data_IF_143018762838
#
_entry.id   IF_143018762838
#
_cell.length_a   1.000
_cell.length_b   1.000
_cell.length_c   1.000
_cell.angle_alpha   90.00
_cell.angle_beta   90.00
_cell.angle_gamma   90.00
#
_symmetry.space_group_name_H-M   'P 1'
#
loop_
_entity.id
_entity.type
_entity.pdbx_description
1 polymer ?
#
# COMPACT_ATOMS: atom_id res chain seq x y z
N UNK A 1 40.06 16.16 24.77
CA UNK A 1 38.93 15.20 23.20
C UNK A 1 37.64 15.83 22.74
N UNK A 2 37.78 16.49 21.39
CA UNK A 2 36.67 16.95 20.96
C UNK A 2 35.68 15.83 21.25
N UNK A 3 34.36 15.77 21.31
CA UNK A 3 33.26 15.22 21.71
C UNK A 3 32.21 15.47 20.31
N UNK A 4 32.55 14.72 19.53
CA UNK A 4 30.99 15.42 18.17
C UNK A 4 29.59 15.10 18.94
N UNK A 5 28.91 15.89 19.42
CA UNK A 5 27.91 16.22 20.23
C UNK A 5 26.66 15.68 18.90
N UNK A 6 26.55 16.29 17.73
CA UNK A 6 25.77 15.65 16.82
C UNK A 6 26.33 15.13 15.49
N UNK A 7 26.29 13.85 15.69
CA UNK A 7 26.65 12.92 14.39
C UNK A 7 25.60 12.89 13.77
N UNK A 8 25.68 13.73 12.49
CA UNK A 8 24.78 14.05 11.26
C UNK A 8 24.93 13.52 10.22
N UNK A 9 24.66 12.18 9.58
CA UNK A 9 25.43 11.54 8.38
C UNK A 9 23.84 10.45 7.59
N UNK A 10 24.54 10.81 6.60
CA UNK A 10 23.24 9.60 5.63
C UNK A 10 24.12 9.70 4.48
N UNK A 11 23.79 7.86 4.52
CA UNK A 11 24.68 6.83 3.88
C UNK A 11 25.59 5.85 4.13
N UNK A 12 25.70 5.27 3.90
CA UNK A 12 26.92 3.80 4.68
C UNK A 12 27.85 4.13 5.66
N UNK A 13 27.87 3.86 6.81
CA UNK A 13 29.31 3.60 7.07
C UNK A 13 29.53 2.70 8.37
N UNK A 14 30.65 2.06 7.68
CA UNK A 14 31.02 0.29 7.97
C UNK A 14 29.74 -0.50 7.60
N UNK A 15 29.59 -1.01 8.79
CA UNK A 15 28.43 -2.30 9.34
C UNK A 15 27.02 -1.53 9.31
N UNK A 16 26.95 0.10 9.28
CA UNK A 16 25.86 0.67 9.44
C UNK A 16 25.41 1.53 8.17
N UNK A 17 24.24 1.84 7.75
CA UNK A 17 23.84 2.74 6.61
C UNK A 17 22.27 3.21 7.76
N UNK A 18 22.51 4.82 7.19
CA UNK A 18 21.82 5.69 8.01
C UNK A 18 20.95 6.51 7.10
N UNK A 19 19.48 6.37 7.10
CA UNK A 19 18.91 7.39 5.84
C UNK A 19 17.86 7.85 6.76
N UNK A 20 17.11 9.41 6.04
CA UNK A 20 15.61 9.63 6.03
C UNK A 20 14.89 9.11 5.78
N UNK A 21 13.55 8.96 6.15
CA UNK A 21 12.17 8.56 5.99
C UNK A 21 11.53 9.33 5.69
N UNK A 22 10.85 9.46 4.69
CA UNK A 22 9.74 10.56 4.98
C UNK A 22 8.94 10.24 6.12
N UNK A 23 8.08 11.50 6.88
CA UNK A 23 7.19 11.59 7.78
C UNK A 23 7.81 11.25 9.03
N UNK A 24 9.37 10.84 9.27
CA UNK A 24 9.84 10.96 10.24
C UNK A 24 11.00 11.95 10.43
N UNK A 25 11.16 12.64 11.15
CA UNK A 25 12.36 13.98 11.22
C UNK A 25 13.87 12.99 11.84
N UNK A 26 13.65 11.73 12.67
CA UNK A 26 14.79 11.20 12.95
C UNK A 26 15.79 10.44 11.81
N UNK A 27 16.77 10.48 12.10
CA UNK A 27 17.26 9.62 11.23
C UNK A 27 17.41 8.40 11.59
N UNK A 28 16.58 7.37 11.02
CA UNK A 28 16.93 5.95 10.59
C UNK A 28 18.07 4.59 10.89
N UNK A 29 19.17 4.58 11.40
CA UNK A 29 20.05 3.66 11.19
C UNK A 29 20.23 2.77 11.20
N UNK A 30 20.32 1.82 10.44
CA UNK A 30 20.50 0.03 10.69
C UNK A 30 21.91 -0.28 10.31
N UNK A 31 21.90 -2.03 10.97
CA UNK A 31 23.00 -2.81 10.59
C UNK A 31 23.10 -3.17 9.64
N UNK A 32 24.10 -3.62 8.44
CA UNK A 32 24.37 -4.63 7.04
C UNK A 32 24.67 -6.16 7.70
N UNK A 33 23.37 -6.67 7.19
CA UNK A 33 23.08 -7.84 7.81
C UNK A 33 21.66 -8.71 7.43
N UNK A 34 21.42 -9.82 8.20
CA UNK A 34 20.66 -10.72 7.74
C UNK A 34 20.81 -11.88 6.79
N UNK A 35 19.80 -12.68 6.52
CA UNK A 35 19.99 -13.68 5.88
C UNK A 35 19.92 -13.53 4.31
N UNK A 36 21.02 -13.97 3.22
CA UNK A 36 20.63 -13.29 1.89
C UNK A 36 19.03 -14.35 1.08
N UNK A 37 19.05 -13.92 0.25
CA UNK A 37 17.82 -14.32 -0.69
C UNK A 37 17.81 -15.37 -0.83
N UNK A 38 18.81 -16.03 -1.66
CA UNK A 38 18.92 -17.62 -1.80
C UNK A 38 18.84 -18.02 -0.37
N UNK A 39 19.60 -18.12 0.66
CA UNK A 39 19.38 -18.58 1.84
C UNK A 39 17.66 -18.88 2.27
N UNK A 40 17.05 -17.48 2.14
CA UNK A 40 15.50 -17.48 2.31
C UNK A 40 14.82 -18.47 1.55
N UNK A 41 14.69 -18.37 0.04
CA UNK A 41 14.59 -19.39 -0.94
C UNK A 41 14.77 -20.39 -0.53
N UNK A 42 15.65 -20.96 -0.28
CA UNK A 42 15.90 -23.13 -0.43
C UNK A 42 16.27 -23.21 0.99
N UNK A 43 16.42 -22.41 1.94
CA UNK A 43 17.23 -23.23 3.41
C UNK A 43 15.85 -23.34 4.22
N UNK A 44 15.90 -25.03 4.72
CA UNK A 44 14.33 -25.37 5.40
C UNK A 44 14.24 -24.30 6.46
N UNK A 45 14.67 -23.66 7.03
CA UNK A 45 14.40 -22.89 8.41
C UNK A 45 13.69 -21.47 8.01
N UNK A 46 13.99 -21.27 6.78
CA UNK A 46 12.64 -20.22 5.97
C UNK A 46 11.63 -20.62 5.66
N UNK A 47 11.32 -21.95 5.61
CA UNK A 47 9.75 -22.80 4.96
C UNK A 47 8.93 -22.43 5.29
N UNK A 48 8.64 -22.00 6.83
CA UNK A 48 7.38 -20.75 7.37
C UNK A 48 7.07 -18.94 6.79
N UNK A 49 8.38 -18.92 6.80
CA UNK A 49 8.53 -17.42 6.67
C UNK A 49 8.09 -17.02 4.81
N UNK A 50 8.93 -18.33 4.32
CA UNK A 50 8.11 -18.31 2.61
C UNK A 50 6.43 -18.39 2.55
N UNK A 51 5.89 -18.95 3.52
CA UNK A 51 4.32 -18.92 3.15
C UNK A 51 3.85 -17.70 3.84
N UNK A 52 4.38 -17.14 4.75
CA UNK A 52 3.92 -15.47 5.72
C UNK A 52 3.90 -14.76 4.25
N UNK A 53 5.58 -15.01 3.59
CA UNK A 53 5.69 -14.06 2.51
C UNK A 53 4.68 -13.76 1.28
N UNK A 54 4.40 -14.95 0.89
CA UNK A 54 3.23 -15.68 -0.24
C UNK A 54 1.66 -14.44 0.35
N UNK A 55 1.49 -15.37 1.78
CA UNK A 55 0.34 -14.31 1.89
C UNK A 55 0.39 -12.85 2.20
N UNK A 56 1.27 -12.06 2.95
CA UNK A 56 1.66 -10.91 2.49
C UNK A 56 1.75 -10.29 1.50
N UNK A 57 2.35 -10.89 0.04
CA UNK A 57 2.58 -10.46 -0.98
C UNK A 57 1.01 -10.45 -1.66
N UNK A 58 0.12 -11.14 -1.29
CA UNK A 58 -1.70 -11.76 -1.24
C UNK A 58 -2.75 -10.15 -0.70
N UNK A 59 -2.28 -9.80 0.93
CA UNK A 59 -2.37 -8.57 1.05
C UNK A 59 -1.88 -7.40 0.53
N UNK A 60 -0.87 -7.39 0.19
CA UNK A 60 -0.46 -5.93 -0.70
C UNK A 60 -0.63 -6.09 -2.20
N UNK A 61 -1.09 -6.79 -3.04
CA UNK A 61 -1.80 -6.78 -3.81
C UNK A 61 -3.21 -6.09 -3.54
N UNK A 62 -4.13 -6.94 -2.98
CA UNK A 62 -5.28 -6.79 -2.63
C UNK A 62 -5.36 -5.41 -2.01
N UNK A 63 -4.92 -4.90 -1.24
CA UNK A 63 -4.68 -3.33 -0.89
C UNK A 63 -4.36 -2.60 -2.17
N UNK A 64 -3.56 -2.60 -3.01
CA UNK A 64 -2.95 -2.11 -4.01
C UNK A 64 -4.82 -1.55 -4.77
N UNK A 65 -5.03 -2.92 -4.97
CA UNK A 65 -7.13 -2.94 -5.79
C UNK A 65 -7.61 -1.94 -4.48
N UNK A 66 -7.60 -2.21 -3.55
CA UNK A 66 -8.68 -1.23 -2.48
C UNK A 66 -7.96 0.10 -2.81
N UNK A 67 -6.75 0.54 -2.73
CA UNK A 67 -6.25 1.99 -3.14
C UNK A 67 -6.36 2.29 -4.32
N UNK A 68 -6.58 1.22 -5.54
CA UNK A 68 -6.99 1.44 -6.79
C UNK A 68 -8.70 2.19 -7.25
N UNK A 69 -8.90 1.43 -6.59
CA UNK A 69 -11.25 1.80 -6.28
C UNK A 69 -11.40 2.92 -5.52
N UNK A 70 -10.56 3.68 -4.99
CA UNK A 70 -10.00 5.18 -4.10
C UNK A 70 -9.44 5.91 -5.05
N UNK A 71 -9.32 5.73 -6.30
CA UNK A 71 -7.77 6.59 -7.09
C UNK A 71 -7.95 7.66 -6.66
N UNK A 72 -9.41 8.42 -7.07
CA UNK A 72 -9.95 10.05 -7.17
C UNK A 72 -9.31 10.38 -5.16
N UNK A 73 -9.96 9.86 -4.77
CA UNK A 73 -9.14 10.29 -3.29
C UNK A 73 -7.62 10.29 -3.09
N UNK A 74 -6.95 10.17 -4.05
CA UNK A 74 -5.32 9.89 -3.78
C UNK A 74 -4.42 11.28 -3.42
N UNK A 75 -5.41 12.70 -3.97
CA UNK A 75 -4.82 13.84 -3.56
C UNK A 75 -5.22 14.10 -1.88
N UNK A 76 -6.06 13.67 -1.40
CA UNK A 76 -6.92 13.86 0.10
C UNK A 76 -5.86 12.75 1.14
N UNK A 77 -5.32 11.44 0.78
CA UNK A 77 -4.89 10.32 1.79
C UNK A 77 -3.34 10.89 2.34
N UNK A 78 -2.72 10.74 3.60
CA UNK A 78 -1.67 10.90 3.57
C UNK A 78 -0.80 9.90 2.49
N UNK A 79 0.72 10.25 2.93
CA UNK A 79 1.67 9.93 1.83
C UNK A 79 1.71 7.69 2.51
N UNK A 80 1.65 7.40 3.67
CA UNK A 80 1.95 6.35 3.90
C UNK A 80 0.24 5.56 4.87
N UNK A 81 -0.45 5.54 4.20
CA UNK A 81 -2.00 5.01 4.61
C UNK A 81 -1.91 3.41 3.96
N UNK A 82 -1.17 2.78 2.64
CA UNK A 82 -0.86 1.48 2.85
C UNK A 82 -0.87 0.58 3.33
N UNK A 83 0.21 0.84 4.53
CA UNK A 83 0.49 0.01 5.81
C UNK A 83 -0.97 -0.43 6.58
N UNK A 84 -1.29 0.55 6.86
CA UNK A 84 -2.62 -0.02 7.78
C UNK A 84 -3.70 -0.61 6.77
N UNK A 85 -4.25 -0.71 5.36
CA UNK A 85 -4.92 -1.12 5.00
C UNK A 85 -4.22 -2.31 5.00
N UNK A 86 -2.99 -3.09 4.60
CA UNK A 86 -2.33 -3.91 4.65
C UNK A 86 -2.74 -4.52 5.99
N UNK A 87 -2.45 -3.85 6.93
CA UNK A 87 -2.97 -4.65 8.33
C UNK A 87 -3.98 -5.30 8.47
N UNK A 88 -5.33 -4.44 8.24
CA UNK A 88 -6.54 -4.78 8.02
C UNK A 88 -7.04 -5.77 7.16
N UNK A 89 -6.53 -6.13 5.91
CA UNK A 89 -6.45 -6.88 4.91
C UNK A 89 -5.80 -8.19 5.85
N UNK A 90 -4.69 -7.81 6.68
CA UNK A 90 -4.05 -9.09 7.59
C UNK A 90 -4.81 -10.19 8.17
N UNK A 91 -5.95 -9.13 8.72
CA UNK A 91 -6.93 -9.47 9.90
C UNK A 91 -7.72 -10.20 8.86
N UNK A 92 -8.25 -9.36 8.14
CA UNK A 92 -9.66 -10.29 7.42
C UNK A 92 -9.06 -12.01 6.77
N UNK A 93 -7.46 -11.62 6.64
CA UNK A 93 -6.97 -13.27 5.93
C UNK A 93 -6.65 -14.14 6.99
N UNK A 94 -6.77 -14.07 8.30
CA UNK A 94 -6.55 -14.75 9.50
C UNK A 94 -7.84 -15.21 10.04
N UNK A 95 -9.22 -15.01 9.18
CA UNK A 95 -9.98 -15.14 9.57
C UNK A 95 -10.51 -16.25 8.55
N UNK A 96 -9.83 -16.66 7.66
CA UNK A 96 -9.77 -17.73 6.81
C UNK A 96 -9.27 -19.21 7.50
N UNK A 97 -9.98 -19.77 8.67
CA UNK A 97 -9.70 -20.69 9.17
C UNK A 97 -9.94 -22.56 8.41
N UNK A 98 -10.20 -22.45 7.24
CA UNK A 98 -10.31 -23.66 6.44
C UNK A 98 -9.09 -24.01 5.57
N UNK A 99 -8.42 -22.85 4.87
CA UNK A 99 -6.99 -22.68 3.97
C UNK A 99 -5.83 -23.12 4.66
N UNK A 100 -5.01 -23.61 4.35
CA UNK A 100 -3.23 -24.02 5.20
C UNK A 100 -2.69 -22.94 5.00
N UNK A 101 -2.36 -22.51 5.74
CA UNK A 101 -1.07 -21.43 6.08
C UNK A 101 -0.49 -21.18 4.89
N UNK A 102 -0.44 -20.26 4.25
CA UNK A 102 0.55 -20.00 2.79
C UNK A 102 -1.03 -19.66 1.84
N UNK A 103 -1.41 -20.16 2.02
CA UNK A 103 -2.92 -20.30 1.02
C UNK A 103 -4.29 -19.59 1.30
N UNK A 104 -4.45 -18.90 2.58
CA UNK A 104 -5.44 -18.35 3.26
C UNK A 104 -5.93 -17.00 2.33
N UNK A 105 -7.34 -17.33 2.06
CA UNK A 105 -8.06 -16.52 1.28
C UNK A 105 -8.24 -15.00 2.16
N UNK A 106 -8.31 -14.34 1.29
CA UNK A 106 -8.70 -12.88 1.81
C UNK A 106 -10.16 -11.82 1.46
N UNK A 107 -10.90 -12.49 1.95
CA UNK A 107 -12.55 -12.68 2.17
C UNK A 107 -13.00 -10.99 2.60
N UNK A 108 -13.11 -10.00 1.97
CA UNK A 108 -13.36 -8.81 2.26
C UNK A 108 -14.92 -8.23 2.41
N UNK A 109 -15.72 -9.40 1.35
CA UNK A 109 -16.56 -9.44 0.95
C UNK A 109 -17.77 -10.48 2.27
N UNK A 110 -17.12 -10.78 3.15
CA UNK A 110 -17.45 -11.56 4.50
C UNK A 110 -17.41 -10.84 5.79
N UNK A 111 -15.97 -9.88 5.68
CA UNK A 111 -15.82 -8.92 7.12
C UNK A 111 -15.75 -7.36 6.37
N UNK A 112 -16.86 -7.10 5.81
CA UNK A 112 -16.89 -5.62 5.61
C UNK A 112 -16.62 -4.98 6.75
N UNK A 113 -16.42 -5.17 7.44
CA UNK A 113 -16.59 -3.78 9.24
C UNK A 113 -15.36 -3.79 9.42
N UNK A 114 -14.29 -4.82 9.14
CA UNK A 114 -12.26 -4.56 9.68
C UNK A 114 -11.89 -3.83 8.55
N UNK A 115 -12.59 -2.96 7.19
CA UNK A 115 -12.21 -1.94 6.85
C UNK A 115 -13.08 -0.43 6.75
N UNK A 116 -14.22 -0.83 7.21
CA UNK A 116 -15.32 0.42 7.41
C UNK A 116 -15.03 1.21 8.49
N UNK A 117 -15.19 2.64 7.80
CA UNK A 117 -14.70 3.24 8.96
C UNK A 117 -13.35 3.83 8.82
N UNK A 118 -12.19 3.08 8.27
CA UNK A 118 -11.16 3.50 7.77
C UNK A 118 -10.24 5.34 7.18
N UNK A 119 -9.91 5.68 8.05
CA UNK A 119 -9.20 7.12 7.76
C UNK A 119 -8.47 6.70 6.81
N UNK A 120 -8.08 7.81 5.96
CA UNK A 120 -6.79 7.86 5.17
C UNK A 120 -5.62 8.79 5.45
N UNK A 121 -6.36 9.47 6.72
CA UNK A 121 -5.78 10.54 7.11
C UNK A 121 -5.35 10.26 8.44
N UNK A 122 -4.02 10.52 9.24
CA UNK A 122 -3.53 10.41 10.77
C UNK A 122 -3.80 11.64 11.52
N UNK A 123 -3.36 12.67 10.79
CA UNK A 123 -3.73 13.64 11.81
C UNK A 123 -5.36 14.48 11.77
N UNK A 124 -5.50 15.08 10.09
CA UNK A 124 -6.73 15.50 9.95
C UNK A 124 -7.32 14.74 9.13
N UNK A 125 -8.31 13.95 10.78
CA UNK A 125 -9.45 12.73 9.51
C UNK A 125 -10.20 13.65 9.14
N UNK A 126 -10.99 13.07 8.74
CA UNK A 126 -12.78 13.38 7.96
C UNK A 126 -13.34 13.68 9.19
N UNK A 127 -13.54 12.97 10.24
CA UNK A 127 -14.37 12.89 11.26
C UNK A 127 -13.94 14.31 12.26
N UNK A 128 -12.54 14.64 12.19
CA UNK A 128 -11.99 15.54 12.72
C UNK A 128 -13.08 16.83 11.94
N UNK A 129 -13.14 17.17 10.95
CA UNK A 129 -13.91 18.25 9.84
C UNK A 129 -15.02 18.47 9.74
N UNK A 130 -15.67 17.45 10.10
CA UNK A 130 -16.89 16.84 9.43
C UNK A 130 -17.85 16.36 10.92
N UNK A 131 -17.76 17.03 11.87
CA UNK A 131 -18.79 16.24 13.27
C UNK A 131 -19.58 15.72 13.14
N UNK A 132 -20.65 16.12 12.33
CA UNK A 132 -22.43 15.38 11.90
C UNK A 132 -22.13 14.43 11.46
N UNK A 133 -22.66 12.76 11.82
CA UNK A 133 -22.59 11.82 10.96
C UNK A 133 -23.30 11.95 9.09
N UNK A 134 -22.32 11.47 8.43
CA UNK A 134 -22.84 11.41 6.83
C UNK A 134 -23.91 9.76 7.01
N UNK A 135 -24.79 9.96 6.53
CA UNK A 135 -25.46 8.67 6.52
C UNK A 135 -25.47 8.23 4.74
N UNK A 136 -25.47 6.83 4.85
CA UNK A 136 -25.46 6.36 3.79
C UNK A 136 -26.33 4.82 3.64
N UNK A 137 -26.64 4.80 2.16
CA UNK A 137 -27.20 3.05 1.93
C UNK A 137 -26.50 3.06 0.73
N UNK A 138 -25.62 1.55 0.79
CA UNK A 138 -25.30 0.75 -0.48
C UNK A 138 -26.14 0.11 -1.19
N UNK A 139 -26.62 -0.09 -2.05
CA UNK A 139 -27.22 -1.19 -2.82
C UNK A 139 -26.62 -1.98 -3.95
N UNK A 140 -25.79 -3.56 -3.48
CA UNK A 140 -25.02 -4.33 -4.32
C UNK A 140 -25.38 -4.60 -5.40
N UNK A 141 -26.76 -4.50 -5.52
CA UNK A 141 -27.39 -5.74 -6.70
C UNK A 141 -27.36 -4.45 -7.79
N UNK A 142 -27.73 -3.05 -7.66
CA UNK A 142 -27.87 -1.98 -8.90
C UNK A 142 -26.28 -1.78 -8.87
N UNK A 143 -25.25 -1.67 -8.16
CA UNK A 143 -23.83 -1.02 -8.08
C UNK A 143 -24.09 0.38 -7.13
N UNK A 144 -24.56 0.77 -6.70
CA UNK A 144 -25.40 2.42 -6.28
C UNK A 144 -25.29 2.30 -5.39
N UNK A 145 -24.81 3.71 -4.41
CA UNK A 145 -24.94 4.16 -3.06
C UNK A 145 -25.14 5.55 -3.24
N UNK A 146 -26.34 5.62 -2.09
CA UNK A 146 -26.43 7.36 -1.70
C UNK A 146 -25.94 7.69 -0.38
N UNK A 147 -25.25 8.71 -0.73
CA UNK A 147 -25.22 9.47 0.72
C UNK A 147 -26.01 10.69 1.28
N UNK A 148 -26.23 10.96 2.13
CA UNK A 148 -26.82 11.88 2.67
C UNK A 148 -25.80 12.90 3.89
N UNK A 149 -25.37 14.12 2.83
CA UNK A 149 -24.46 15.05 3.98
C UNK A 149 -25.38 16.22 4.33
N UNK A 150 -25.42 16.44 5.64
CA UNK A 150 -26.49 17.13 6.33
C UNK A 150 -25.54 18.55 6.29
N UNK A 151 -26.52 19.94 6.33
CA UNK A 151 -26.05 21.06 6.13
C UNK A 151 -24.22 21.34 6.90
N UNK A 152 -23.69 21.68 6.30
CA UNK A 152 -22.58 21.76 6.37
C UNK A 152 -22.27 23.51 7.61
N UNK A 153 -22.39 24.04 8.66
CA UNK A 153 -21.95 25.12 9.27
C UNK A 153 -20.78 25.37 9.49
N UNK A 154 -19.72 26.01 9.28
CA UNK A 154 -18.81 26.28 10.12
C UNK A 154 -18.30 26.46 11.29
N UNK A 155 -17.68 26.00 11.91
CA UNK A 155 -17.23 26.35 13.68
C UNK A 155 -18.46 25.64 14.67
N UNK A 156 -19.66 24.99 13.77
CA UNK A 156 -20.67 24.24 14.80
C UNK A 156 -20.02 22.78 13.90
N UNK A 157 -20.24 22.18 13.33
CA UNK A 157 -20.43 20.67 13.00
C UNK A 157 -18.82 20.77 11.65
N UNK A 158 -18.88 21.78 10.67
CA UNK A 158 -17.84 21.78 9.83
C UNK A 158 -16.47 22.83 10.36
N UNK A 159 -15.38 21.98 10.52
CA UNK A 159 -14.29 22.62 10.78
C UNK A 159 -13.05 22.55 9.96
N UNK A 160 -13.50 23.35 8.59
CA UNK A 160 -12.42 23.50 7.48
C UNK A 160 -10.85 23.63 7.68
N UNK A 161 -9.69 23.55 6.93
CA UNK A 161 -8.71 24.23 7.26
C UNK A 161 -8.88 25.85 6.38
N UNK A 162 -8.94 26.30 7.54
CA UNK A 162 -8.66 28.18 7.65
C UNK A 162 -8.01 28.83 5.98
N UNK A 163 -6.31 27.55 5.56
CA UNK A 163 -5.77 28.48 4.66
C UNK A 163 -6.96 28.01 3.39
N UNK A 164 -7.80 27.44 3.18
CA UNK A 164 -8.56 27.26 2.03
C UNK A 164 -9.96 28.03 1.54
N UNK A 165 -10.30 28.70 0.98
CA UNK A 165 -11.31 29.74 0.74
C UNK A 165 -12.53 28.64 0.20
N UNK A 166 -12.30 27.47 -0.78
CA UNK A 166 -13.28 26.58 -1.12
C UNK A 166 -13.16 25.28 -0.55
N UNK A 167 -14.12 24.55 -0.32
CA UNK A 167 -14.28 23.00 -0.29
C UNK A 167 -14.97 21.96 -1.40
N UNK A 168 -14.98 21.22 -1.33
CA UNK A 168 -15.93 20.72 -2.41
C UNK A 168 -15.97 18.82 -1.58
N UNK A 169 -17.03 18.17 -1.61
CA UNK A 169 -17.21 16.88 -1.05
C UNK A 169 -16.99 15.89 -2.20
N UNK A 170 -16.33 15.01 -2.50
CA UNK A 170 -15.81 14.11 -3.07
C UNK A 170 -16.65 12.47 -2.87
N UNK A 171 -17.15 11.46 -3.56
CA UNK A 171 -17.66 10.80 -3.34
C UNK A 171 -17.33 9.35 -4.25
N UNK A 172 -16.53 8.27 -3.31
CA UNK A 172 -16.33 7.45 -4.50
C UNK A 172 -16.80 6.09 -4.55
N UNK A 173 -17.51 5.38 -5.24
CA UNK A 173 -17.89 4.02 -5.51
C UNK A 173 -17.15 3.10 -5.79
N UNK A 174 -16.24 1.77 -5.09
CA UNK A 174 -15.60 1.56 -5.77
C UNK A 174 -15.69 -0.14 -5.56
N UNK A 175 -15.63 -1.25 -6.41
CA UNK A 175 -15.53 -3.16 -6.33
C UNK A 175 -14.63 -3.40 -6.12
N UNK A 176 -14.25 -3.87 -4.98
CA UNK A 176 -13.08 -4.70 -4.32
C UNK A 176 -13.19 -6.36 -4.43
N UNK A 177 -12.59 -6.73 -5.13
CA UNK A 177 -12.97 -8.47 -5.67
C UNK A 177 -11.95 -8.81 -4.28
N UNK A 178 -12.80 -9.92 -3.88
CA UNK A 178 -12.02 -11.60 -3.07
C UNK A 178 -10.78 -12.18 -3.54
N UNK A 179 -9.39 -12.08 -2.71
CA UNK A 179 -8.55 -12.86 -3.18
C UNK A 179 -8.12 -14.06 -2.59
N UNK A 180 -7.93 -15.08 -3.45
CA UNK A 180 -7.86 -16.19 -2.94
C UNK A 180 -6.64 -16.77 -3.96
N UNK A 181 -5.68 -18.09 -3.25
CA UNK A 181 -4.55 -18.59 -3.47
C UNK A 181 -4.76 -19.21 -5.24
N UNK A 182 -4.03 -18.75 -6.17
CA UNK A 182 -4.07 -19.46 -7.30
C UNK A 182 -2.97 -20.79 -7.08
N UNK A 183 -3.18 -22.26 -6.75
CA UNK A 183 -2.15 -22.87 -7.03
C UNK A 183 -1.27 -23.09 -8.49
N UNK A 184 -1.83 -22.94 -9.73
CA UNK A 184 -1.40 -23.25 -10.72
C UNK A 184 -0.51 -21.72 -10.74
N UNK A 185 -0.55 -20.52 -10.36
CA UNK A 185 0.52 -19.20 -10.35
C UNK A 185 1.35 -19.04 -9.41
N UNK A 186 0.72 -19.70 -8.40
CA UNK A 186 1.64 -19.57 -6.90
C UNK A 186 1.27 -18.63 -6.48
N UNK A 187 0.52 -17.19 -6.84
CA UNK A 187 -0.42 -15.99 -6.57
C UNK A 187 -1.53 -15.68 -5.58
N UNK A 188 -1.65 -14.95 -5.49
CA UNK A 188 -2.75 -14.23 -4.84
C UNK A 188 -3.55 -13.19 -6.12
N UNK A 189 -5.00 -13.61 -6.47
CA UNK A 189 -5.76 -13.00 -7.19
C UNK A 189 -7.37 -13.23 -7.73
N UNK A 190 -7.72 -11.94 -7.78
CA UNK A 190 -9.11 -12.28 -7.83
C UNK A 190 -9.32 -12.95 -9.50
N UNK A 191 -10.59 -13.59 -10.01
CA UNK A 191 -11.01 -13.65 -10.94
C UNK A 191 -10.31 -12.93 -12.28
N UNK A 192 -9.75 -13.50 -13.15
CA UNK A 192 -9.51 -12.63 -14.57
C UNK A 192 -10.05 -11.62 -14.71
N UNK A 193 -11.60 -11.52 -15.23
CA UNK A 193 -12.73 -10.88 -15.42
C UNK A 193 -12.77 -9.94 -14.72
N UNK A 194 -12.34 -9.56 -13.21
CA UNK A 194 -12.25 -7.79 -12.79
C UNK A 194 -11.11 -7.02 -13.43
N UNK A 195 -10.17 -7.16 -13.89
CA UNK A 195 -8.92 -7.07 -14.97
C UNK A 195 -9.59 -5.85 -15.60
N UNK A 196 -10.54 -6.07 -16.68
CA UNK A 196 -11.43 -5.83 -17.27
C UNK A 196 -12.22 -4.50 -17.28
N UNK A 197 -12.89 -4.93 -16.03
CA UNK A 197 -13.86 -3.88 -15.51
C UNK A 197 -13.39 -2.46 -15.04
N UNK A 198 -14.08 -1.51 -15.55
CA UNK A 198 -14.07 -0.31 -14.55
C UNK A 198 -14.70 0.21 -12.98
N UNK A 199 -14.02 -0.17 -12.11
CA UNK A 199 -14.42 -0.67 -11.56
C UNK A 199 -15.08 0.59 -10.38
N UNK A 200 -15.23 1.58 -10.63
CA UNK A 200 -15.17 2.89 -9.68
C UNK A 200 -15.59 3.82 -10.36
N UNK A 201 -16.54 4.54 -9.49
CA UNK A 201 -17.61 5.66 -10.10
C UNK A 201 -16.68 6.57 -9.00
N UNK A 202 -17.53 8.07 -8.95
CA UNK A 202 -17.21 9.33 -8.55
C UNK A 202 -18.03 10.29 -8.92
N UNK A 203 -19.21 10.99 -7.81
CA UNK A 203 -19.25 12.24 -7.97
C UNK A 203 -19.10 13.24 -7.04
N UNK A 204 -19.27 14.52 -7.43
CA UNK A 204 -18.69 15.65 -6.30
C UNK A 204 -19.91 16.75 -6.31
N UNK A 205 -19.83 17.68 -5.02
CA UNK A 205 -20.41 18.57 -4.62
C UNK A 205 -20.07 19.82 -5.35
N UNK A 206 -20.43 20.87 -5.89
CA UNK A 206 -20.26 22.26 -6.28
C UNK A 206 -19.29 22.37 -5.20
N UNK A 207 -18.31 23.50 -5.62
CA UNK A 207 -17.38 23.93 -4.60
C UNK A 207 -18.22 25.36 -4.22
N UNK A 208 -17.97 24.95 -2.97
CA UNK A 208 -18.55 25.69 -1.91
C UNK A 208 -17.75 26.88 -0.59
N UNK A 209 -17.79 27.63 -0.35
CA UNK A 209 -17.04 28.86 0.56
C UNK A 209 -17.22 27.91 1.66
N UNK A 210 -15.37 27.61 2.12
CA UNK A 210 -14.79 27.34 3.15
C UNK A 210 -15.91 28.11 4.51
N UNK A 211 -15.88 29.37 4.63
CA UNK A 211 -16.28 30.53 5.60
C UNK A 211 -18.16 30.20 5.27
N UNK A 212 -19.10 30.16 4.61
CA UNK A 212 -20.33 29.77 4.46
C UNK A 212 -20.76 28.59 4.82
N UNK A 213 -20.03 27.00 4.75
CA UNK A 213 -20.87 26.00 4.39
C UNK A 213 -21.20 25.90 3.34
N UNK A 214 -22.22 24.77 3.60
CA UNK A 214 -22.86 24.02 2.26
C UNK A 214 -24.32 23.78 2.55
N UNK A 215 -25.10 23.83 2.04
CA UNK A 215 -26.66 22.94 2.36
C UNK A 215 -26.78 21.72 2.69
N UNK A 216 -28.03 21.02 3.56
CA UNK A 216 -27.69 19.88 3.27
C UNK A 216 -28.27 19.45 1.66
N UNK A 217 -27.38 18.15 1.54
CA UNK A 217 -27.66 17.78 0.03
C UNK A 217 -27.77 15.84 -0.22
N UNK A 218 -28.10 15.54 -0.72
CA UNK A 218 -27.69 13.82 -1.06
C UNK A 218 -26.78 13.64 -2.70
N UNK A 219 -26.13 12.57 -2.49
CA UNK A 219 -25.73 12.32 -3.57
C UNK A 219 -25.58 11.25 -3.62
N UNK A 220 -26.10 10.43 -5.20
CA UNK A 220 -25.98 8.91 -5.34
C UNK A 220 -25.07 9.25 -6.66
N UNK A 221 -23.97 7.70 -6.09
CA UNK A 221 -23.15 7.41 -7.03
C UNK A 221 -23.67 5.97 -7.28
N UNK A 222 -23.23 5.51 -8.93
CA UNK A 222 -23.91 4.69 -9.71
C UNK A 222 -22.90 4.04 -10.48
N UNK A 223 -21.95 2.73 -10.06
CA UNK A 223 -21.27 2.37 -11.03
C UNK A 223 -21.99 2.03 -12.43
N UNK A 224 -20.57 2.47 -13.89
CA UNK A 224 -21.09 2.23 -14.80
C UNK A 224 -21.40 0.92 -15.44
N UNK A 225 -22.52 0.34 -15.05
CA UNK A 225 -22.88 -0.68 -15.43
C UNK A 225 -22.39 -1.87 -15.53
N UNK A 226 -21.56 -2.05 -14.99
CA UNK A 226 -20.56 -3.24 -14.70
C UNK A 226 -21.21 -3.94 -13.05
N UNK A 227 -21.51 -5.02 -12.73
CA UNK A 227 -21.39 -5.52 -11.33
C UNK A 227 -20.80 -6.90 -11.48
N UNK A 228 -19.81 -7.35 -10.62
CA UNK A 228 -19.96 -8.90 -10.78
C UNK A 228 -20.59 -9.69 -10.70
N UNK A 229 -20.35 -10.91 -11.58
CA UNK A 229 -21.72 -11.70 -11.83
C UNK A 229 -21.31 -13.05 -10.49
N UNK A 230 -20.02 -12.97 -9.71
CA UNK A 230 -19.79 -13.27 -8.57
C UNK A 230 -20.66 -12.82 -7.39
N UNK A 231 -20.28 -13.53 -6.18
CA UNK A 231 -20.91 -12.73 -4.58
C UNK A 231 -19.39 -12.33 -4.04
N UNK A 232 -18.39 -12.80 -4.82
CA UNK A 232 -17.09 -12.64 -4.30
C UNK A 232 -16.22 -10.80 -4.00
N UNK A 233 -17.01 -10.38 -4.48
CA UNK A 233 -16.80 -8.23 -4.39
C UNK A 233 -17.25 -7.82 -2.57
N UNK A 234 -16.51 -6.92 -2.69
CA UNK A 234 -17.46 -5.44 -2.30
C UNK A 234 -17.51 -4.66 -2.67
N UNK A 235 -18.64 -3.77 -2.02
CA UNK A 235 -19.09 -2.24 -2.69
C UNK A 235 -18.01 -1.40 -1.51
N UNK A 236 -16.85 -0.67 -1.82
CA UNK A 236 -16.49 0.10 -0.65
C UNK A 236 -17.10 1.63 -1.49
N UNK A 237 -17.61 2.29 -0.41
CA UNK A 237 -17.85 3.91 -0.24
C UNK A 237 -17.27 4.43 0.59
N UNK A 238 -16.65 5.54 -0.22
CA UNK A 238 -15.56 6.54 0.49
C UNK A 238 -15.92 7.89 0.01
N UNK A 239 -15.40 8.74 1.24
CA UNK A 239 -15.70 9.86 1.17
C UNK A 239 -14.74 10.41 1.64
N UNK A 240 -14.50 11.59 1.13
CA UNK A 240 -13.65 12.99 1.41
C UNK A 240 -13.98 14.38 1.17
N UNK A 241 -13.51 15.40 1.91
CA UNK A 241 -13.32 16.90 1.49
C UNK A 241 -12.02 17.69 0.68
N UNK A 242 -12.33 17.68 -0.36
CA UNK A 242 -11.40 18.41 -0.76
C UNK A 242 -11.40 19.90 -0.99
N UNK A 243 -9.97 20.47 -0.64
CA UNK A 243 -9.85 22.35 -0.76
C UNK A 243 -8.87 22.61 -2.13
N UNK A 244 -9.72 24.00 -2.52
CA UNK A 244 -9.81 24.64 -3.66
C UNK A 244 -9.06 25.80 -2.92
N UNK A 245 -7.84 26.33 -4.60
CA UNK A 245 -7.98 27.46 -4.79
C UNK A 245 -8.34 28.56 -5.92
N UNK A 246 -8.79 29.79 -5.34
CA UNK A 246 -8.73 30.64 -6.39
C UNK A 246 -7.75 30.30 -7.62
N UNK A 247 -8.11 30.64 -8.91
CA UNK A 247 -6.95 31.09 -10.10
C UNK A 247 -7.48 31.90 -10.55
N UNK A 248 -6.54 33.24 -11.56
CA UNK A 248 -6.59 34.00 -12.29
C UNK A 248 -8.01 34.04 -13.34
N UNK A 249 -8.46 33.17 -13.39
CA UNK A 249 -9.18 32.72 -14.65
C UNK A 249 -10.76 32.45 -13.30
N UNK A 250 -10.72 32.72 -12.03
CA UNK A 250 -11.83 32.75 -11.55
C UNK A 250 -12.17 31.07 -10.93
N UNK A 251 -11.44 30.32 -11.63
CA UNK A 251 -11.92 28.78 -11.21
C UNK A 251 -11.42 28.33 -10.44
N UNK A 252 -12.21 27.42 -9.29
CA UNK A 252 -11.28 26.89 -8.07
C UNK A 252 -10.78 25.51 -8.75
N UNK A 253 -9.52 25.34 -8.27
CA UNK A 253 -8.81 24.35 -8.50
C UNK A 253 -8.26 23.56 -7.32
N UNK A 254 -8.33 22.10 -7.69
CA UNK A 254 -8.20 21.44 -5.99
C UNK A 254 -6.71 21.89 -6.00
N UNK A 255 -6.26 22.00 -4.61
CA UNK A 255 -5.16 22.20 -3.94
C UNK A 255 -4.30 21.12 -3.15
N UNK A 256 -3.34 19.88 -4.17
CA UNK A 256 -2.95 18.23 -3.84
C UNK A 256 -2.69 18.54 -2.18
N UNK A 257 -2.72 17.40 -2.09
CA UNK A 257 -2.07 17.11 -0.17
C UNK A 257 -3.08 17.50 0.81
N UNK A 258 -4.21 18.18 0.18
CA UNK A 258 -5.24 18.90 1.28
C UNK A 258 -6.47 18.07 1.42
N UNK A 259 -6.65 18.65 2.22
CA UNK A 259 -8.19 17.73 2.99
C UNK A 259 -8.09 16.65 3.73
N UNK A 260 -8.87 16.05 3.64
CA UNK A 260 -8.90 14.36 4.07
C UNK A 260 -10.16 13.19 3.65
N UNK A 261 -10.03 12.03 3.89
CA UNK A 261 -10.70 10.97 3.36
C UNK A 261 -11.22 9.75 3.87
N UNK A 262 -12.47 9.52 4.16
CA UNK A 262 -12.28 7.57 4.97
C UNK A 262 -13.41 6.96 4.08
N UNK A 263 -12.79 5.97 4.25
CA UNK A 263 -14.10 4.51 3.40
C UNK A 263 -15.21 4.55 4.93
N UNK A 264 -16.14 5.11 4.03
CA UNK A 264 -17.51 5.47 5.24
C UNK A 264 -18.39 4.45 4.75
N UNK A 265 -18.29 3.32 4.18
CA UNK A 265 -18.98 2.24 4.27
C UNK A 265 -18.58 1.01 3.50
N UNK A 266 -18.75 -0.43 3.66
CA UNK A 266 -18.26 -1.37 2.64
C UNK A 266 -19.56 -2.52 2.96
N UNK A 267 -20.02 -2.63 1.89
CA UNK A 267 -20.86 -3.40 1.76
C UNK A 267 -20.81 -4.66 1.02
N UNK A 268 -20.80 -6.49 1.73
CA UNK A 268 -19.94 -7.40 1.19
C UNK A 268 -21.40 -8.83 1.07
N UNK A 269 -21.05 -9.56 1.04
CA UNK A 269 -22.27 -10.27 0.76
C UNK A 269 -22.56 -11.03 2.10
N UNK A 270 -24.19 -11.04 1.83
CA UNK A 270 -24.87 -11.58 2.87
C UNK A 270 -24.21 -13.03 3.76
N UNK A 271 -23.11 -12.51 4.93
CA UNK A 271 -22.61 -14.06 5.63
C UNK A 271 -23.88 -14.73 6.51
N UNK A 272 -23.94 -15.80 5.87
CA UNK A 272 -25.30 -17.07 6.53
C UNK A 272 -24.55 -16.83 7.77
N UNK A 273 -23.46 -16.75 8.37
CA UNK A 273 -22.59 -16.94 9.50
C UNK A 273 -22.05 -16.25 10.19
N UNK A 274 -22.63 -15.18 11.35
CA UNK A 274 -22.08 -14.26 12.23
C UNK A 274 -22.17 -14.24 13.13
N UNK A 275 -21.55 -15.78 13.65
CA UNK A 275 -20.70 -15.69 14.73
C UNK A 275 -18.81 -14.80 14.64
N UNK A 276 -19.28 -13.69 15.00
CA UNK A 276 -18.03 -12.61 15.07
C UNK A 276 -16.92 -13.64 16.52
N UNK A 277 -15.85 -13.95 15.71
CA UNK A 277 -15.01 -15.11 16.96
C UNK A 277 -14.25 -13.21 17.87
N UNK A 278 -14.77 -13.65 18.93
CA UNK A 278 -14.20 -12.13 20.14
C UNK A 278 -12.86 -12.40 20.15
N UNK A 279 -12.38 -11.14 19.38
CA UNK A 279 -10.62 -11.53 19.38
C UNK A 279 -10.20 -10.73 20.67
N UNK A 280 -10.05 -11.53 21.76
CA UNK A 280 -9.63 -11.38 22.98
C UNK A 280 -8.10 -10.85 22.96
N UNK A 281 -8.41 -9.35 23.51
CA UNK A 281 -6.93 -8.45 23.38
C UNK A 281 -5.49 -9.92 23.64
N UNK A 282 -4.72 -10.45 22.97
CA UNK A 282 -3.26 -10.78 23.32
C UNK A 282 -2.48 -10.30 24.22
N UNK A 283 -3.21 -10.68 25.47
CA UNK A 283 -2.00 -10.53 26.01
C UNK A 283 -0.88 -10.76 26.14
N UNK A 284 0.33 -9.72 26.37
CA UNK A 284 1.57 -10.18 25.91
C UNK A 284 2.66 -11.08 26.91
N UNK A 285 1.97 -12.38 26.77
CA UNK A 285 2.77 -13.45 27.55
C UNK A 285 2.93 -14.44 27.03
N UNK A 286 2.59 -14.87 26.16
CA UNK A 286 2.62 -16.48 25.69
C UNK A 286 3.58 -16.26 24.33
N UNK A 287 4.78 -15.57 24.25
CA UNK A 287 5.63 -16.43 23.63
C UNK A 287 7.06 -17.12 24.58
N UNK A 288 7.09 -18.01 24.91
CA UNK A 288 7.87 -18.93 25.41
C UNK A 288 7.48 -20.48 25.21
N UNK A 289 8.24 -20.44 24.33
CA UNK A 289 8.52 -21.86 23.90
C UNK A 289 9.05 -22.86 24.78
N UNK A 290 9.27 -24.08 25.11
CA UNK A 290 9.16 -24.84 26.75
C UNK A 290 11.07 -25.04 26.14
N UNK A 291 11.54 -24.56 27.09
CA UNK A 291 12.92 -24.83 27.56
C UNK A 291 13.39 -26.30 27.54
N UNK A 292 12.87 -27.49 26.89
CA UNK A 292 13.73 -29.03 27.09
C UNK A 292 14.27 -29.67 25.86
N UNK A 293 14.64 -28.70 25.33
CA UNK A 293 15.81 -29.36 23.95
C UNK A 293 17.25 -28.38 24.07
N UNK A 294 17.58 -27.53 24.94
CA UNK A 294 19.23 -27.95 25.05
C UNK A 294 19.94 -28.54 26.66
N UNK A 295 19.71 -29.64 27.15
CA UNK A 295 20.48 -30.45 27.54
C UNK A 295 20.20 -31.92 26.87
N UNK A 296 21.30 -32.10 25.87
CA UNK A 296 21.61 -33.40 25.81
C UNK A 296 22.60 -34.07 24.48
N UNK A 297 23.31 -32.28 24.46
CA UNK A 297 24.84 -32.55 23.64
C UNK A 297 26.11 -31.86 24.46
N UNK A 298 26.20 -31.55 25.87
CA UNK A 298 27.69 -31.01 26.05
C UNK A 298 28.55 -32.39 27.21
N UNK A 299 28.35 -34.03 26.85
CA UNK A 299 29.15 -34.99 27.18
C UNK A 299 29.70 -35.82 26.05
N UNK A 300 29.43 -35.58 25.23
CA UNK A 300 30.68 -36.60 24.16
C UNK A 300 31.31 -35.49 23.52
N UNK A 301 32.37 -34.92 24.05
CA UNK A 301 33.37 -34.42 23.49
C UNK A 301 34.70 -35.06 23.92
N UNK A 302 35.34 -35.79 24.83
CA UNK A 302 36.31 -35.92 25.48
C UNK A 302 36.78 -37.41 25.63
N UNK A 303 37.94 -38.38 24.85
CA UNK A 303 38.16 -39.45 24.49
C UNK A 303 37.51 -40.02 23.34
N UNK A 304 38.72 -39.85 22.41
CA UNK A 304 39.55 -40.64 21.65
C UNK A 304 40.60 -39.93 21.12
N UNK A 305 41.96 -40.93 21.48
CA UNK A 305 43.63 -39.89 20.52
C UNK A 305 43.66 -41.48 19.64
N UNK A 306 44.15 -40.91 18.52
CA UNK A 306 45.70 -41.65 17.67
C UNK A 306 44.51 -42.50 16.80
N UNK A 307 44.77 -42.39 15.18
CA UNK A 307 45.44 -42.94 14.18
C UNK A 307 45.15 -42.15 12.90
N UNK A 308 45.55 -42.38 11.64
CA UNK A 308 47.10 -41.73 11.35
C UNK A 308 45.76 -40.99 9.92
N UNK A 309 46.42 -39.82 9.21
CA UNK A 309 45.85 -39.40 8.34
C UNK A 309 45.36 -40.08 6.67
N UNK A 310 44.64 -40.25 6.08
CA UNK A 310 44.36 -40.80 5.04
C UNK A 310 44.71 -39.71 3.77
N UNK A 311 45.87 -40.02 2.48
CA UNK A 311 46.26 -39.43 1.77
C UNK A 311 45.05 -38.59 1.14
N UNK A 312 45.72 -37.18 0.53
CA UNK A 312 45.06 -36.47 -0.46
C UNK A 312 44.59 -37.05 -1.96
N UNK A 313 43.67 -36.89 -2.44
CA UNK A 313 43.55 -37.29 -4.11
C UNK A 313 43.40 -36.09 -4.93
N UNK A 314 44.40 -36.37 -6.21
CA UNK A 314 44.95 -35.28 -7.30
C UNK A 314 44.10 -34.35 -7.09
N UNK A 315 44.68 -33.30 -7.77
CA UNK A 315 44.15 -32.09 -8.22
C UNK A 315 43.09 -32.05 -9.35
N UNK A 316 41.96 -31.33 -9.09
CA UNK A 316 41.23 -31.40 -10.35
C UNK A 316 41.71 -30.67 -11.72
N UNK A 317 41.50 -30.94 -12.67
CA UNK A 317 41.87 -30.39 -14.01
C UNK A 317 41.31 -28.95 -14.51
N UNK A 318 42.05 -28.39 -14.90
CA UNK A 318 41.46 -27.05 -15.40
C UNK A 318 39.61 -27.07 -15.90
N UNK A 319 38.82 -26.28 -15.75
CA UNK A 319 37.82 -25.62 -16.78
C UNK A 319 38.18 -25.13 -17.55
N UNK A 320 37.93 -25.25 -18.62
CA UNK A 320 37.70 -24.66 -19.92
C UNK A 320 36.83 -23.65 -20.06
N UNK A 321 36.90 -22.51 -20.17
CA UNK A 321 35.92 -21.18 -20.15
C UNK A 321 34.70 -21.25 -21.24
N UNK A 322 33.68 -20.72 -20.37
CA UNK A 322 32.59 -21.19 -21.88
C UNK A 322 32.97 -19.98 -22.74
N UNK A 323 32.54 -19.99 -24.00
CA UNK A 323 32.46 -19.53 -25.06
C UNK A 323 31.57 -17.81 -24.74
N UNK A 324 32.19 -16.84 -25.12
CA UNK A 324 31.47 -15.49 -25.21
C UNK A 324 30.06 -14.90 -25.68
N UNK A 325 29.20 -14.89 -24.54
CA UNK A 325 27.63 -14.32 -24.96
C UNK A 325 27.99 -12.93 -25.71
N UNK A 326 27.10 -13.06 -26.99
CA UNK A 326 26.83 -12.03 -27.72
C UNK A 326 26.60 -10.45 -27.63
N UNK A 327 25.72 -10.55 -26.42
CA UNK A 327 24.25 -9.67 -25.67
C UNK A 327 25.41 -8.79 -24.36
N UNK A 328 26.49 -8.76 -23.99
CA UNK A 328 26.66 -7.84 -22.97
C UNK A 328 27.11 -6.67 -23.73
N UNK A 329 25.86 -5.55 -23.55
CA UNK A 329 26.20 -4.43 -23.29
C UNK A 329 27.17 -3.64 -22.37
N UNK A 330 28.44 -3.24 -22.60
CA UNK A 330 29.34 -2.54 -21.72
C UNK A 330 29.16 -1.12 -21.74
N UNK A 331 29.04 -0.66 -20.16
CA UNK A 331 28.89 0.37 -19.95
C UNK A 331 30.35 1.07 -19.32
N UNK A 332 30.80 1.89 -20.26
CA UNK A 332 31.95 2.59 -20.41
C UNK A 332 31.66 3.90 -18.80
N UNK A 333 31.40 3.95 -17.76
CA UNK A 333 32.16 5.21 -17.25
C UNK A 333 32.98 6.00 -17.55
N UNK A 334 32.48 7.32 -18.33
CA UNK A 334 33.30 8.23 -18.88
C UNK A 334 33.48 8.89 -17.08
N UNK A 335 34.52 9.79 -16.16
CA UNK A 335 34.41 10.62 -15.68
C UNK A 335 34.66 12.12 -16.20
N UNK A 336 33.54 12.83 -16.18
CA UNK A 336 34.04 14.19 -16.32
C UNK A 336 34.34 15.48 -15.08
N UNK A 337 35.25 15.84 -15.21
CA UNK A 337 36.12 16.74 -14.31
C UNK A 337 34.96 17.77 -13.40
N UNK A 338 34.97 18.09 -12.37
CA UNK A 338 34.85 19.44 -11.50
C UNK A 338 34.49 20.58 -12.32
N UNK A 339 33.42 21.20 -12.07
CA UNK A 339 33.39 22.73 -11.91
C UNK A 339 32.49 23.16 -10.50
N UNK A 340 33.47 23.76 -9.88
CA UNK A 340 32.97 24.53 -8.89
C UNK A 340 31.73 25.02 -8.75
N UNK A 341 30.75 24.86 -7.72
CA UNK A 341 29.95 25.32 -7.51
C UNK A 341 30.22 26.66 -6.64
N UNK A 342 29.12 27.82 -6.99
CA UNK A 342 29.31 28.94 -6.66
C UNK A 342 28.26 28.59 -5.02
N UNK A 343 28.12 29.48 -3.84
CA UNK A 343 27.73 28.96 -2.52
C UNK A 343 25.96 29.69 -2.47
N UNK A 344 25.89 30.74 -3.04
CA UNK A 344 24.80 31.48 -3.32
C UNK A 344 23.18 31.46 -3.91
N UNK A 345 23.14 30.61 -4.37
CA UNK A 345 22.18 30.51 -5.55
C UNK A 345 20.87 29.71 -4.83
N UNK A 346 19.99 30.25 -4.05
CA UNK A 346 18.61 29.52 -3.17
C UNK A 346 17.51 29.84 -3.85
N UNK A 347 17.25 29.48 -5.40
CA UNK A 347 16.40 29.42 -5.63
C UNK A 347 16.23 28.00 -6.86
N UNK A 348 15.93 27.16 -6.97
CA UNK A 348 14.92 25.99 -7.29
C UNK A 348 13.83 25.81 -8.36
N UNK A 349 13.69 26.79 -9.16
CA UNK A 349 13.27 26.21 -10.25
C UNK A 349 13.70 25.13 -11.00
N UNK A 350 13.15 23.51 -11.08
CA UNK A 350 13.20 23.10 -12.30
C UNK A 350 11.93 22.61 -13.19
N UNK A 351 12.82 23.26 -14.27
CA UNK A 351 12.24 22.94 -15.58
C UNK A 351 12.65 21.53 -15.91
N UNK A 352 12.09 20.98 -16.69
CA UNK A 352 12.24 19.84 -17.18
C UNK A 352 11.88 19.82 -18.48
N UNK A 353 13.10 20.65 -19.38
CA UNK A 353 12.73 19.88 -21.17
C UNK A 353 12.89 18.39 -21.17
N UNK A 354 12.29 17.77 -22.04
CA UNK A 354 12.17 16.58 -22.37
C UNK A 354 12.39 16.87 -24.11
N UNK A 355 12.79 16.27 -24.33
CA UNK A 355 13.28 16.40 -25.97
C UNK A 355 13.00 15.54 -26.48
N UNK A 356 12.22 14.93 -27.46
CA UNK A 356 11.28 14.03 -28.30
C UNK A 356 12.15 12.68 -28.82
N UNK A 357 11.61 11.58 -28.89
CA UNK A 357 11.89 10.84 -29.78
C UNK A 357 10.80 10.03 -30.21
N UNK A 358 10.02 10.31 -31.80
CA UNK A 358 8.88 10.10 -32.17
C UNK A 358 8.98 8.45 -32.48
N UNK A 359 7.66 7.94 -32.45
CA UNK A 359 7.38 6.84 -32.95
C UNK A 359 5.58 6.68 -33.66
N UNK A 360 5.67 6.64 -35.00
CA UNK A 360 4.88 6.10 -36.21
C UNK A 360 5.01 5.10 -36.70
N UNK A 361 4.13 4.49 -36.93
CA UNK A 361 2.50 3.50 -37.35
C UNK A 361 2.18 2.17 -37.07
N UNK A 362 0.67 2.02 -37.05
CA UNK A 362 -0.16 1.04 -37.26
C UNK A 362 -1.09 2.13 -37.07
N UNK A 363 -1.64 1.77 -38.96
CA UNK A 363 -2.99 3.09 -39.59
C UNK A 363 -3.52 2.26 -39.50
N UNK A 364 -4.91 2.05 -39.47
CA UNK A 364 -6.39 1.65 -39.81
C UNK A 364 -7.59 2.85 -39.95
N UNK A 365 -8.26 2.72 -41.53
CA UNK A 365 -8.34 3.88 -42.11
C UNK A 365 -10.08 3.50 -41.74
N UNK A 366 -10.92 5.35 -41.37
CA UNK A 366 -11.90 5.22 -41.89
C UNK A 366 -12.21 6.74 -42.73
N UNK A 367 -12.90 6.25 -43.86
CA UNK A 367 -13.09 8.03 -44.76
C UNK A 367 -14.70 7.96 -44.79
N UNK A 368 -15.18 8.85 -44.72
CA UNK A 368 -16.49 9.50 -45.54
C UNK A 368 -16.03 10.82 -46.08
N UNK A 369 -15.94 10.69 -46.94
CA UNK A 369 -16.31 12.40 -48.30
C UNK A 369 -15.95 13.26 -47.92
#
# INVERSE_FOLDING_TARGET
>A
MAYLTELKFSGSLGDFTAYKMRGTDKTVVRRKGGASKETIRTSRRFATARLWMTEFGGCSTMGKEVRFMMSPMKALADYNFSGFVNKALKQIQKLDGVSALGRRAIRLSQYPELLQGFSLNKYTTFDSMVRTAVTCTIDRATGSARINIPQLVRDINFFPNSQHPAYSIVVCLGVVPDFTFNSTTGKYAAPKWYDTMQGWNMVETPWYSSLKGSPAQTLDVVLNNTIPPDAGYSLQLTVGVQFGALHDNGMVKQVKRTGAAKILAIAGSESTDKTMPIIKPVSDTEAFLPETFLADNSQKAITAVSSPAPEMPAEPKACQEPPADPWKVTYTYTSMTDRAIDPTDNRRERVFEIGGMGLYHSGWSYGVQ
#
